data_IF_103019578827
#
_entry.id   IF_103019578827
#
_cell.length_a   1.000
_cell.length_b   1.000
_cell.length_c   1.000
_cell.angle_alpha   90.00
_cell.angle_beta   90.00
_cell.angle_gamma   90.00
#
_symmetry.space_group_name_H-M   'P 1'
#
loop_
_entity.id
_entity.type
_entity.pdbx_description
1 polymer ?
#
# COMPACT_ATOMS: atom_id res chain seq x y z
N UNK A 1 -15.91 -44.76 43.36
CA UNK A 1 -15.10 -44.05 42.87
C UNK A 1 -15.45 -43.54 41.53
N UNK A 2 -15.94 -41.88 40.88
CA UNK A 2 -16.02 -41.60 39.97
C UNK A 2 -15.11 -40.77 39.30
N UNK A 3 -14.08 -41.09 38.47
CA UNK A 3 -13.55 -40.56 37.73
C UNK A 3 -14.23 -39.25 36.98
N UNK A 4 -14.47 -38.34 36.88
CA UNK A 4 -15.21 -37.35 36.07
C UNK A 4 -14.63 -37.50 34.44
N UNK A 5 -15.43 -37.37 33.46
CA UNK A 5 -15.20 -36.67 32.41
C UNK A 5 -14.56 -36.14 31.94
N UNK A 6 -13.70 -35.16 32.41
CA UNK A 6 -12.81 -34.62 32.28
C UNK A 6 -11.28 -34.63 32.47
N UNK A 7 -11.04 -35.74 33.52
CA UNK A 7 -9.61 -36.17 33.86
C UNK A 7 -9.26 -37.20 32.46
N UNK A 8 -9.88 -37.74 31.89
CA UNK A 8 -9.89 -38.80 30.64
C UNK A 8 -9.28 -37.67 29.53
N UNK A 9 -9.93 -36.51 29.47
CA UNK A 9 -9.73 -35.53 28.42
C UNK A 9 -8.37 -34.90 28.52
N UNK A 10 -8.02 -34.43 29.72
CA UNK A 10 -6.63 -34.13 29.70
C UNK A 10 -5.36 -35.21 29.61
N UNK A 11 -5.95 -35.85 30.13
CA UNK A 11 -4.45 -36.90 29.82
C UNK A 11 -4.35 -37.55 28.16
N UNK A 12 -5.09 -37.50 27.14
CA UNK A 12 -5.41 -37.28 26.02
C UNK A 12 -4.56 -36.75 25.09
N UNK A 13 -4.51 -35.15 25.58
CA UNK A 13 -4.08 -34.49 25.40
C UNK A 13 -2.80 -33.69 25.87
N UNK A 14 -2.11 -34.37 26.86
CA UNK A 14 -1.07 -34.14 27.40
C UNK A 14 0.07 -34.82 26.72
N UNK A 15 0.12 -36.10 26.35
CA UNK A 15 0.90 -36.74 25.62
C UNK A 15 0.79 -36.83 24.53
N UNK A 16 -0.25 -37.20 23.86
CA UNK A 16 -0.61 -37.76 22.14
C UNK A 16 -0.50 -36.64 21.38
N UNK A 17 -0.77 -35.07 21.45
CA UNK A 17 -1.24 -33.98 20.94
C UNK A 17 0.49 -33.28 20.92
N UNK A 18 1.16 -33.30 21.91
CA UNK A 18 2.63 -32.67 21.61
C UNK A 18 3.61 -33.40 20.40
N UNK A 19 3.02 -34.87 20.28
CA UNK A 19 4.56 -35.73 19.64
C UNK A 19 3.74 -35.52 18.38
N UNK A 20 2.46 -35.39 17.81
CA UNK A 20 2.34 -35.34 16.58
C UNK A 20 1.72 -33.77 15.70
N UNK A 21 2.19 -32.77 16.85
CA UNK A 21 2.18 -31.38 16.94
C UNK A 21 3.09 -30.65 15.61
N UNK A 22 4.20 -31.34 15.61
CA UNK A 22 5.17 -31.12 13.71
C UNK A 22 4.30 -32.06 12.71
N UNK A 23 3.97 -33.11 13.02
CA UNK A 23 3.19 -33.65 11.97
C UNK A 23 1.81 -32.84 11.65
N UNK A 24 1.07 -32.66 12.24
CA UNK A 24 -0.06 -31.40 11.90
C UNK A 24 0.47 -30.16 11.33
N UNK A 25 1.40 -29.18 11.85
CA UNK A 25 1.93 -28.29 11.51
C UNK A 25 2.61 -28.73 10.28
N UNK A 26 3.17 -29.49 9.68
CA UNK A 26 3.45 -30.02 8.47
C UNK A 26 2.51 -30.38 7.24
N UNK A 27 1.47 -31.10 7.49
CA UNK A 27 0.59 -31.67 6.86
C UNK A 27 -0.30 -29.79 6.66
N UNK A 28 -0.57 -29.38 7.58
CA UNK A 28 -1.07 -28.26 7.60
C UNK A 28 -0.65 -26.91 6.48
N UNK A 29 0.69 -26.85 6.58
CA UNK A 29 1.61 -26.22 5.85
C UNK A 29 1.84 -26.71 4.36
N UNK A 30 1.94 -28.10 4.04
CA UNK A 30 1.52 -28.64 2.63
C UNK A 30 0.05 -28.51 2.27
N UNK A 31 -0.81 -28.24 2.85
CA UNK A 31 -2.35 -28.02 2.49
C UNK A 31 -2.48 -26.53 2.38
N UNK A 32 -1.92 -25.59 3.30
CA UNK A 32 -1.81 -24.15 2.49
C UNK A 32 -0.70 -23.70 2.02
N UNK A 33 -0.02 -24.28 1.52
CA UNK A 33 1.43 -23.62 0.75
C UNK A 33 0.58 -23.55 -0.55
N UNK A 34 -0.15 -24.49 -1.10
CA UNK A 34 -0.26 -24.72 -2.55
C UNK A 34 -1.60 -23.35 -2.98
N UNK A 35 -1.99 -23.02 -1.79
CA UNK A 35 -3.41 -22.48 -1.56
C UNK A 35 -2.76 -20.90 -1.66
N UNK A 36 -1.62 -20.77 -0.67
CA UNK A 36 -1.08 -19.58 -0.53
C UNK A 36 -0.06 -19.18 -1.94
N UNK A 37 0.64 -19.97 -2.49
CA UNK A 37 1.26 -19.77 -3.80
C UNK A 37 -0.08 -19.65 -4.85
N UNK A 38 -1.03 -20.34 -4.92
CA UNK A 38 -1.91 -19.87 -6.05
C UNK A 38 -2.60 -18.90 -6.03
N UNK A 39 -2.35 -18.06 -4.88
CA UNK A 39 -3.19 -16.44 -4.17
C UNK A 39 -1.71 -15.80 -4.77
N UNK A 40 -0.58 -15.93 -4.44
CA UNK A 40 0.29 -15.22 -5.08
C UNK A 40 0.71 -15.49 -5.97
N UNK A 41 0.54 -16.35 -7.46
CA UNK A 41 0.38 -16.46 -8.72
C UNK A 41 -0.99 -15.66 -8.98
N UNK A 42 -2.30 -15.80 -8.65
CA UNK A 42 -3.40 -14.94 -8.97
C UNK A 42 -3.10 -13.64 -8.36
N UNK A 43 -2.41 -13.03 -7.47
CA UNK A 43 -1.92 -11.84 -7.60
C UNK A 43 -1.41 -10.84 -8.48
N UNK A 44 -0.30 -12.21 -8.98
CA UNK A 44 0.79 -12.04 -10.05
C UNK A 44 0.22 -11.79 -11.00
N UNK A 45 -0.65 -12.90 -11.61
CA UNK A 45 -1.35 -12.76 -12.70
C UNK A 45 -2.48 -11.96 -13.27
N UNK A 46 -3.50 -11.19 -12.23
CA UNK A 46 -3.86 -10.25 -12.25
C UNK A 46 -3.66 -8.73 -12.23
N UNK A 47 -2.36 -8.54 -12.15
CA UNK A 47 -1.32 -7.35 -12.40
C UNK A 47 -1.94 -7.08 -14.02
N UNK A 48 -2.85 -5.87 -14.12
CA UNK A 48 -3.17 -5.41 -15.73
C UNK A 48 -1.77 -5.54 -16.20
N UNK A 49 -1.08 -5.83 -17.54
CA UNK A 49 0.39 -5.05 -17.84
C UNK A 49 0.08 -3.31 -18.17
N UNK A 50 -0.40 -3.09 -17.07
CA UNK A 50 -0.69 -1.21 -17.34
C UNK A 50 0.80 -1.28 -17.85
N UNK A 51 1.29 -0.23 -19.18
CA UNK A 51 2.00 0.13 -19.32
C UNK A 51 2.75 1.67 -18.36
N UNK A 52 4.00 0.99 -17.77
CA UNK A 52 3.95 2.16 -17.04
C UNK A 52 4.43 3.61 -16.99
N UNK A 53 3.85 4.82 -17.49
CA UNK A 53 4.68 5.94 -18.52
C UNK A 53 5.65 6.55 -17.48
N UNK A 54 6.70 6.08 -18.10
CA UNK A 54 8.12 6.79 -17.20
C UNK A 54 8.31 7.91 -16.72
N UNK A 55 8.29 8.03 -15.72
CA UNK A 55 8.71 8.97 -14.72
C UNK A 55 10.39 10.12 -15.37
N UNK A 56 9.74 11.30 -16.38
CA UNK A 56 10.25 11.99 -16.78
C UNK A 56 10.78 13.47 -16.24
N UNK A 57 11.78 14.01 -16.58
CA UNK A 57 12.25 15.18 -16.19
C UNK A 57 10.99 16.65 -16.73
N UNK A 58 10.56 17.48 -16.20
CA UNK A 58 10.17 18.46 -16.82
C UNK A 58 8.51 17.98 -17.18
N UNK A 59 7.95 17.13 -16.52
CA UNK A 59 6.72 16.82 -17.14
C UNK A 59 5.67 18.21 -16.57
N UNK A 60 4.57 17.93 -17.76
CA UNK A 60 3.23 19.04 -17.46
C UNK A 60 2.51 18.56 -16.29
N UNK A 61 1.84 18.77 -15.83
CA UNK A 61 0.74 18.69 -14.91
C UNK A 61 -0.16 17.80 -15.53
N UNK A 62 -0.71 17.49 -16.71
CA UNK A 62 -1.13 16.49 -17.38
C UNK A 62 -0.36 15.22 -17.21
N UNK A 63 0.93 15.59 -18.00
CA UNK A 63 1.62 13.88 -17.77
C UNK A 63 1.40 13.33 -16.48
N UNK A 64 1.53 14.26 -15.30
CA UNK A 64 2.60 13.82 -13.93
C UNK A 64 0.66 12.97 -13.46
N UNK A 65 -0.02 13.78 -13.74
CA UNK A 65 -1.31 13.11 -13.59
C UNK A 65 -1.80 11.26 -14.61
N UNK A 66 -1.58 11.51 -15.79
CA UNK A 66 -1.37 10.14 -16.27
C UNK A 66 -0.48 9.22 -15.66
N UNK A 67 0.43 9.68 -15.41
CA UNK A 67 1.18 8.69 -14.73
C UNK A 67 0.63 8.29 -13.33
N UNK A 68 0.01 9.47 -12.28
CA UNK A 68 -0.10 9.18 -11.02
C UNK A 68 -1.58 8.29 -11.04
N UNK A 69 -2.58 8.63 -12.43
CA UNK A 69 -3.91 7.38 -12.49
C UNK A 69 -3.06 6.12 -13.03
N UNK A 70 -2.44 5.74 -13.40
CA UNK A 70 -1.56 4.58 -14.39
C UNK A 70 -1.20 3.55 -12.60
N UNK A 71 -0.26 4.42 -12.27
CA UNK A 71 -0.44 3.94 -11.02
C UNK A 71 -0.48 3.54 -10.62
N UNK A 72 -1.96 4.10 -9.57
CA UNK A 72 -2.78 3.97 -8.92
C UNK A 72 -4.39 2.99 -9.09
N UNK A 73 -3.58 2.78 -10.46
CA UNK A 73 -4.66 2.08 -11.54
C UNK A 73 -4.23 0.05 -11.58
N UNK A 74 -2.19 -0.12 -11.27
CA UNK A 74 -1.55 -1.03 -11.58
C UNK A 74 -1.90 -1.24 -10.04
N UNK A 75 -1.95 -0.29 -9.01
CA UNK A 75 -1.36 -0.87 -7.47
C UNK A 75 -2.90 -1.28 -7.29
N UNK A 76 -3.25 -2.39 -6.13
CA UNK A 76 -4.25 -3.45 -6.59
C UNK A 76 -5.40 -2.79 -5.37
N UNK A 77 -6.69 -2.88 -5.77
CA UNK A 77 -7.68 -2.70 -5.33
C UNK A 77 -7.89 -2.75 -3.35
N UNK A 78 -7.18 -3.63 -3.33
CA UNK A 78 -6.70 -4.33 -1.88
C UNK A 78 -6.45 -3.78 -0.96
N UNK A 79 -5.44 -2.43 -1.27
CA UNK A 79 -4.83 -1.64 -0.19
C UNK A 79 -5.61 -0.98 1.02
N UNK A 80 -7.20 -0.15 0.49
CA UNK A 80 -8.13 0.14 1.93
C UNK A 80 -8.21 -0.82 2.71
N UNK A 81 -8.17 -2.20 2.48
CA UNK A 81 -8.36 -3.91 3.25
C UNK A 81 -7.33 -3.96 3.88
N UNK A 82 -6.32 -3.70 3.62
CA UNK A 82 -4.98 -3.87 4.16
C UNK A 82 -4.52 -2.98 5.17
N UNK A 83 -5.05 -1.86 5.45
CA UNK A 83 -4.11 -0.90 5.88
C UNK A 83 -5.71 -0.50 6.72
N UNK A 84 -6.74 -1.27 6.61
CA UNK A 84 -8.08 -1.47 7.99
C UNK A 84 -8.71 -0.46 7.80
N UNK A 85 -8.84 0.56 6.77
CA UNK A 85 -9.50 1.27 6.10
C UNK A 85 -11.20 0.74 6.84
N UNK A 86 -12.15 1.85 6.74
CA UNK A 86 -13.67 1.61 7.04
C UNK A 86 -13.99 1.39 5.33
N UNK A 87 -15.14 -0.02 5.20
CA UNK A 87 -15.37 -0.19 4.25
C UNK A 87 -16.16 0.90 3.66
N UNK A 88 -16.74 2.02 4.42
CA UNK A 88 -17.49 3.08 3.49
C UNK A 88 -16.74 3.99 3.56
N UNK A 89 -15.04 4.45 3.40
CA UNK A 89 -14.71 5.19 2.95
C UNK A 89 -14.38 4.99 1.32
N UNK A 90 -14.41 3.76 0.86
CA UNK A 90 -14.04 3.05 -0.47
C UNK A 90 -15.13 3.41 -1.13
N UNK A 91 -17.12 3.45 -0.56
CA UNK A 91 -18.18 3.49 -1.33
C UNK A 91 -18.28 4.85 -1.95
N UNK A 92 -17.50 5.93 -2.08
CA UNK A 92 -17.22 6.82 -2.59
C UNK A 92 -16.33 7.32 -3.80
N UNK A 93 -15.45 6.39 -3.63
CA UNK A 93 -14.17 6.86 -4.64
C UNK A 93 -13.12 7.96 -3.78
N UNK A 94 -13.55 8.54 -2.55
CA UNK A 94 -12.93 9.77 -2.15
C UNK A 94 -11.42 9.65 -2.37
N UNK A 95 -11.07 8.31 -1.35
CA UNK A 95 -9.47 8.26 -1.12
C UNK A 95 -8.54 8.15 -2.26
N UNK A 96 -9.52 7.30 -3.41
CA UNK A 96 -8.47 7.35 -4.54
C UNK A 96 -8.56 9.13 -5.02
N UNK A 97 -9.85 9.95 -5.71
CA UNK A 97 -9.35 11.06 -6.20
C UNK A 97 -8.45 11.71 -5.18
N UNK A 98 -8.18 11.57 -3.84
CA UNK A 98 -7.06 11.92 -3.27
C UNK A 98 -6.11 11.58 -3.36
N UNK A 99 -5.50 10.60 -3.23
CA UNK A 99 -4.44 10.16 -3.39
C UNK A 99 -3.78 10.28 -4.99
N UNK A 100 -4.82 10.53 -5.79
CA UNK A 100 -4.42 10.56 -7.43
C UNK A 100 -3.83 12.33 -7.46
N UNK A 101 -4.82 13.20 -6.54
CA UNK A 101 -4.28 14.46 -6.34
C UNK A 101 -2.86 14.84 -5.78
N UNK A 102 -3.10 14.32 -4.70
CA UNK A 102 -1.39 14.22 -3.91
C UNK A 102 -0.17 13.24 -4.51
N UNK A 103 -0.76 12.12 -5.46
CA UNK A 103 0.85 11.57 -6.01
C UNK A 103 0.80 12.05 -7.33
N UNK A 104 -0.32 12.83 -8.42
CA UNK A 104 0.38 13.95 -9.16
C UNK A 104 1.06 15.32 -8.76
N UNK A 105 0.73 16.00 -7.76
CA UNK A 105 1.26 16.94 -6.85
C UNK A 105 3.13 16.52 -6.43
N UNK A 106 3.30 15.69 -6.47
CA UNK A 106 4.35 14.66 -5.83
C UNK A 106 5.44 14.39 -7.09
N UNK A 107 4.84 13.81 -8.11
CA UNK A 107 5.31 13.08 -9.23
C UNK A 107 5.69 14.33 -10.17
N UNK A 108 4.59 15.69 -10.18
CA UNK A 108 5.27 16.99 -11.05
C UNK A 108 5.93 17.44 -10.26
N UNK A 109 6.45 17.63 -8.87
CA UNK A 109 7.44 18.08 -7.84
C UNK A 109 8.51 17.23 -8.35
N UNK A 110 8.60 16.12 -8.52
CA UNK A 110 9.86 15.30 -8.29
C UNK A 110 10.59 15.19 -10.19
N UNK A 111 9.47 15.83 -11.01
CA UNK A 111 9.98 15.47 -12.00
C UNK A 111 10.93 17.08 -12.56
N UNK A 112 10.75 17.96 -11.41
CA UNK A 112 11.31 18.86 -11.03
C UNK A 112 12.78 18.82 -10.60
N UNK A 113 13.18 17.68 -9.67
CA UNK A 113 14.34 17.32 -9.45
C UNK A 113 15.57 16.92 -10.36
N UNK A 114 16.55 17.24 -10.05
CA UNK A 114 17.86 16.46 -11.28
C UNK A 114 17.62 14.65 -10.76
N UNK A 115 17.18 14.45 -10.12
CA UNK A 115 16.73 12.68 -9.44
C UNK A 115 15.15 12.77 -9.06
N UNK A 116 14.33 12.75 -10.28
CA UNK A 116 13.29 12.53 -9.88
C UNK A 116 12.67 11.29 -9.23
N UNK A 117 12.92 9.89 -9.30
CA UNK A 117 12.57 8.94 -8.83
C UNK A 117 13.15 9.01 -7.20
N UNK A 118 14.92 9.55 -7.28
CA UNK A 118 15.02 9.04 -5.41
C UNK A 118 14.13 10.36 -4.78
N UNK A 119 13.89 11.58 -5.54
CA UNK A 119 13.16 12.32 -4.54
C UNK A 119 12.08 11.60 -4.31
N UNK A 120 11.39 11.29 -5.27
CA UNK A 120 9.78 10.86 -5.22
C UNK A 120 9.78 10.02 -3.86
N UNK A 121 10.44 8.79 -4.12
CA UNK A 121 10.66 7.90 -3.44
C UNK A 121 11.49 8.19 -1.67
N UNK A 122 12.34 8.77 -1.56
CA UNK A 122 12.33 9.96 0.26
C UNK A 122 10.87 10.41 0.67
N UNK A 123 10.76 11.47 -0.40
CA UNK A 123 9.65 12.08 -0.32
C UNK A 123 8.03 10.98 0.83
N UNK A 124 7.66 9.70 -0.19
CA UNK A 124 6.85 9.53 -0.04
C UNK A 124 7.50 8.26 1.40
N UNK A 125 8.54 7.77 1.71
CA UNK A 125 8.90 7.50 2.80
C UNK A 125 8.68 8.13 4.08
N UNK A 126 8.44 9.41 3.85
CA UNK A 126 8.33 10.74 4.84
C UNK A 126 6.75 10.77 5.13
N UNK A 127 6.24 10.43 4.24
CA UNK A 127 4.60 10.39 4.36
C UNK A 127 4.07 9.61 6.07
N UNK A 128 4.93 8.62 5.55
CA UNK A 128 4.50 7.76 7.32
C UNK A 128 5.00 8.31 8.36
N UNK A 129 6.05 9.43 8.32
CA UNK A 129 5.77 10.07 9.55
C UNK A 129 4.76 10.51 10.20
N UNK A 130 3.54 10.79 9.72
CA UNK A 130 2.52 11.18 9.58
C UNK A 130 2.41 13.24 9.73
N UNK A 131 1.68 13.81 10.51
CA UNK A 131 1.88 14.92 9.98
C UNK A 131 2.86 16.15 9.62
N UNK A 132 3.87 15.46 10.21
CA UNK A 132 4.95 16.24 9.80
C UNK A 132 5.47 16.02 8.36
N UNK A 133 5.70 14.98 7.87
CA UNK A 133 6.13 14.24 6.63
C UNK A 133 5.03 15.04 5.61
N UNK A 134 3.44 15.36 5.72
CA UNK A 134 2.71 15.87 5.23
C UNK A 134 2.89 17.17 5.20
N UNK A 135 2.70 17.75 6.19
CA UNK A 135 3.75 19.47 5.97
C UNK A 135 5.15 19.72 5.47
N UNK A 136 5.72 18.90 5.21
CA UNK A 136 7.07 18.98 4.33
C UNK A 136 6.77 18.82 2.85
N UNK A 137 6.33 17.88 2.65
CA UNK A 137 5.28 17.50 1.40
C UNK A 137 4.50 18.96 0.71
N UNK A 138 3.72 19.42 1.55
CA UNK A 138 2.96 20.16 1.27
C UNK A 138 3.96 21.66 0.71
N UNK A 139 4.86 22.14 1.87
CA UNK A 139 5.95 22.76 1.48
C UNK A 139 6.70 22.74 0.15
N UNK A 140 7.50 21.55 -0.03
CA UNK A 140 7.97 21.57 -1.05
C UNK A 140 7.50 21.46 -2.24
N UNK A 141 6.36 20.97 -2.45
CA UNK A 141 5.02 21.41 -3.43
C UNK A 141 4.57 22.73 -3.77
N UNK A 142 4.48 23.16 -3.06
CA UNK A 142 4.32 24.52 -2.54
C UNK A 142 4.98 25.72 -3.45
N UNK A 143 6.80 25.38 -2.84
CA UNK A 143 7.72 26.06 -3.60
C UNK A 143 7.82 25.83 -5.36
N UNK A 144 7.27 24.78 -5.94
CA UNK A 144 7.27 24.35 -7.23
C UNK A 144 5.69 24.62 -8.09
N UNK A 145 4.75 24.60 -7.01
CA UNK A 145 3.38 25.05 -7.89
C UNK A 145 2.40 25.23 -6.53
N UNK A 146 1.69 26.39 -6.25
CA UNK A 146 1.00 26.60 -5.36
C UNK A 146 -0.47 26.07 -5.32
N UNK A 147 -1.21 26.07 -6.62
CA UNK A 147 -2.35 24.97 -7.08
C UNK A 147 -2.48 23.58 -6.67
N UNK A 148 -1.35 22.84 -6.92
CA UNK A 148 -0.56 21.06 -7.01
C UNK A 148 -0.41 21.44 -5.24
N UNK A 149 -0.09 22.35 -4.60
CA UNK A 149 0.01 22.28 -3.02
C UNK A 149 -1.36 21.79 -2.44
N UNK A 150 -2.54 22.74 -2.93
CA UNK A 150 -3.62 22.91 -2.32
C UNK A 150 -4.34 20.95 -2.39
N UNK A 151 -3.60 20.05 -3.15
CA UNK A 151 -4.06 18.71 -3.24
C UNK A 151 -3.36 17.80 -1.99
N UNK A 152 -1.75 18.25 -1.33
CA UNK A 152 -1.53 17.98 -0.87
C UNK A 152 -1.91 18.36 1.01
N UNK A 153 -2.27 19.75 0.48
CA UNK A 153 -2.85 20.16 1.83
C UNK A 153 -4.32 19.59 2.56
N UNK A 154 -5.03 19.33 1.19
CA UNK A 154 -6.31 18.58 1.46
C UNK A 154 -6.05 17.53 2.04
N UNK A 155 -4.69 16.14 1.74
CA UNK A 155 -4.72 15.46 2.11
C UNK A 155 -4.65 15.78 3.84
N UNK A 156 -3.12 16.53 4.16
CA UNK A 156 -2.99 17.25 5.40
C UNK A 156 -4.19 17.61 6.40
N UNK A 157 -5.27 17.41 6.28
CA UNK A 157 -6.46 17.94 7.17
C UNK A 157 -7.52 16.97 6.93
N UNK A 158 -6.69 15.79 6.38
CA UNK A 158 -7.79 14.44 7.12
C UNK A 158 -7.88 13.83 8.33
N UNK A 159 -8.45 13.13 8.49
CA UNK A 159 -8.22 12.63 9.72
C UNK A 159 -6.91 11.83 10.22
N UNK A 160 -6.31 10.96 11.13
CA UNK A 160 -4.77 10.59 10.88
C UNK A 160 -4.96 9.28 10.58
N UNK A 161 -6.15 8.19 10.46
CA UNK A 161 -6.38 6.83 10.00
C UNK A 161 -6.74 7.38 8.29
N UNK A 162 -7.20 8.16 7.76
CA UNK A 162 -7.67 8.27 6.56
C UNK A 162 -6.26 8.72 5.80
N UNK A 163 -5.49 9.94 6.74
CA UNK A 163 -4.27 10.28 6.06
C UNK A 163 -3.13 9.37 6.10
N UNK A 164 -3.04 7.95 6.86
CA UNK A 164 -2.57 7.16 6.89
C UNK A 164 -2.42 6.24 5.81
N UNK A 165 -3.66 5.78 5.50
CA UNK A 165 -4.28 5.24 4.80
C UNK A 165 -4.02 5.42 2.84
N UNK A 166 -3.95 7.23 2.77
CA UNK A 166 -3.38 7.59 1.73
C UNK A 166 -1.94 7.62 1.39
N UNK A 167 -1.16 7.81 2.11
CA UNK A 167 0.20 7.50 2.52
C UNK A 167 0.41 6.03 1.82
N UNK A 168 0.01 4.92 2.20
CA UNK A 168 0.06 4.09 2.56
C UNK A 168 -0.50 3.34 0.90
N UNK A 169 -1.09 4.04 0.04
CA UNK A 169 -1.65 3.84 -0.81
C UNK A 169 -0.63 5.03 -1.86
N UNK A 170 -0.10 5.62 -2.03
CA UNK A 170 0.84 6.83 -2.71
C UNK A 170 2.46 5.79 -2.13
N UNK A 171 2.26 5.00 -1.30
CA UNK A 171 4.21 4.80 -1.06
C UNK A 171 3.98 3.44 -2.20
N UNK A 172 2.42 2.40 -1.70
CA UNK A 172 2.43 1.34 -2.70
C UNK A 172 2.60 1.09 -3.89
N UNK A 173 1.99 2.24 -4.58
CA UNK A 173 2.29 2.74 -5.93
C UNK A 173 3.79 3.10 -6.60
N UNK A 174 4.40 4.26 -5.68
CA UNK A 174 5.67 4.19 -6.00
C UNK A 174 6.58 3.21 -6.01
N UNK A 175 6.34 1.84 -4.96
CA UNK A 175 7.30 1.01 -4.48
C UNK A 175 6.94 -0.28 -5.71
N UNK A 176 5.75 0.39 -6.53
CA UNK A 176 5.42 -0.71 -7.94
C UNK A 176 6.42 -0.23 -8.76
N UNK A 177 6.68 0.73 -9.05
CA UNK A 177 7.00 1.91 -10.17
C UNK A 177 8.34 1.50 -10.23
N UNK A 178 8.81 1.47 -8.67
CA UNK A 178 10.44 1.07 -8.65
C UNK A 178 10.69 -0.22 -9.38
N UNK A 179 9.97 -1.11 -8.76
CA UNK A 179 10.62 -2.66 -9.55
C UNK A 179 9.84 -2.57 -10.56
N UNK A 180 9.47 -2.16 -11.21
CA UNK A 180 8.81 -2.19 -12.35
C UNK A 180 9.97 -1.68 -13.64
N UNK A 181 10.37 -0.37 -12.77
CA UNK A 181 11.55 0.14 -13.49
C UNK A 181 12.77 -0.17 -13.36
N UNK A 182 13.52 -0.95 -12.63
CA UNK A 182 14.42 -1.93 -12.35
C UNK A 182 14.73 -2.78 -13.18
N UNK A 183 13.89 -3.52 -13.93
CA UNK A 183 13.61 -4.61 -14.67
C UNK A 183 14.12 -4.84 -16.34
#
# INVERSE_FOLDING_TARGET
MSATFGETFQLLFDGTIKHWWPVYLAASLMIFMPVVVARIEEIGLLRPAVRVEELRPLMSASEARALATSLLMATTPDVPRLAGAPVDFDEKGLWREIAEGALTALIYTASQHPRPLVWLEDMVSRLGAGDAGWAEAAEAVGAVDSALCQWVKGASVMCRRQRYSVGLVVREAVLLYEAETKR
#
